data_IF_868124955147
#
_entry.id   IF_868124955147
#
_cell.length_a   1.000
_cell.length_b   1.000
_cell.length_c   1.000
_cell.angle_alpha   90.00
_cell.angle_beta   90.00
_cell.angle_gamma   90.00
#
_symmetry.space_group_name_H-M   'P 1'
#
loop_
_entity.id
_entity.type
_entity.pdbx_description
1 polymer ?
#
# COMPACT_ATOMS: atom_id res chain seq x y z
N UNK A 1 17.65 -9.96 27.67
CA UNK A 1 16.54 -9.80 26.60
C UNK A 1 17.05 -8.99 25.87
N UNK A 2 17.66 -10.10 24.40
CA UNK A 2 18.12 -9.46 23.32
C UNK A 2 17.19 -8.35 22.77
N UNK A 3 17.66 -7.29 23.08
CA UNK A 3 16.69 -6.36 21.80
C UNK A 3 17.76 -5.83 20.48
N UNK A 4 17.57 -7.29 19.79
CA UNK A 4 17.41 -6.40 18.39
C UNK A 4 16.80 -5.40 18.15
N UNK A 5 16.90 -4.56 18.65
CA UNK A 5 16.10 -2.95 17.64
C UNK A 5 17.60 -2.93 16.16
N UNK A 6 16.92 -3.68 15.38
CA UNK A 6 17.21 -3.69 14.20
C UNK A 6 16.31 -3.48 12.98
N UNK A 7 15.04 -3.30 13.12
CA UNK A 7 13.56 -3.23 12.04
C UNK A 7 13.70 -1.74 11.97
N UNK A 8 14.11 -0.80 11.03
CA UNK A 8 13.43 0.60 10.89
C UNK A 8 12.28 -0.04 9.61
N UNK A 9 10.54 -0.54 9.62
CA UNK A 9 10.07 -0.99 9.31
C UNK A 9 9.53 0.38 8.09
N UNK A 10 9.94 -0.53 6.84
CA UNK A 10 10.47 0.35 5.68
C UNK A 10 8.62 1.12 5.49
N UNK A 11 7.61 0.26 5.28
CA UNK A 11 6.27 0.36 5.08
C UNK A 11 5.81 -0.58 6.10
N UNK A 12 4.70 0.03 7.00
CA UNK A 12 3.83 -1.18 7.81
C UNK A 12 3.49 -2.03 7.21
N UNK A 13 3.50 -3.00 7.61
CA UNK A 13 2.52 -4.12 7.40
C UNK A 13 1.45 -4.70 8.67
N UNK A 14 0.40 -4.86 7.78
CA UNK A 14 -0.87 -5.25 9.35
C UNK A 14 -1.63 -5.99 8.95
N UNK A 15 -2.31 -6.80 9.25
CA UNK A 15 -3.16 -7.56 8.85
C UNK A 15 -4.56 -6.69 8.86
N UNK A 16 -5.15 -6.98 7.64
CA UNK A 16 -6.75 -6.18 7.55
C UNK A 16 -7.19 -7.19 6.55
N UNK A 17 -8.95 -6.98 6.82
CA UNK A 17 -9.47 -7.88 5.99
C UNK A 17 -9.65 -7.11 4.58
N UNK A 18 -9.85 -7.74 3.39
CA UNK A 18 -9.63 -7.64 2.30
C UNK A 18 -10.67 -8.68 1.78
N UNK A 19 -11.80 -8.69 1.28
CA UNK A 19 -12.44 -9.12 0.26
C UNK A 19 -13.23 -10.59 1.95
N UNK A 20 -13.12 -10.46 2.89
CA UNK A 20 -13.58 -11.25 3.86
C UNK A 20 -12.30 -12.05 3.95
N UNK A 21 -11.44 -12.10 3.46
CA UNK A 21 -9.98 -13.01 4.03
C UNK A 21 -8.90 -11.70 4.58
N UNK A 22 -8.54 -12.21 6.61
CA UNK A 22 -7.93 -11.37 6.74
C UNK A 22 -6.13 -11.63 5.96
N UNK A 23 -5.52 -10.51 5.92
CA UNK A 23 -4.18 -10.90 5.26
C UNK A 23 -3.06 -9.52 5.33
N UNK A 24 -2.06 -10.03 5.41
CA UNK A 24 -1.09 -8.33 5.20
C UNK A 24 -1.19 -7.72 4.40
N UNK A 25 -1.31 -6.48 4.91
CA UNK A 25 -1.78 -5.59 3.91
C UNK A 25 -1.05 -4.28 4.35
N UNK A 26 -1.00 -3.51 2.97
CA UNK A 26 -0.12 -2.29 3.24
C UNK A 26 -0.75 -1.02 3.08
N UNK A 27 -0.49 0.22 3.51
CA UNK A 27 -1.35 1.67 3.20
C UNK A 27 -0.81 2.16 1.97
N UNK A 28 -1.22 2.52 1.44
CA UNK A 28 -1.57 2.96 0.18
C UNK A 28 -0.15 3.95 -0.46
N UNK A 29 -1.05 5.31 0.59
CA UNK A 29 0.13 6.16 0.81
C UNK A 29 1.32 6.40 1.61
N UNK A 30 1.45 5.41 2.25
CA UNK A 30 2.52 5.18 3.04
C UNK A 30 3.75 4.35 1.76
N UNK A 31 3.04 3.77 0.55
CA UNK A 31 3.72 2.90 -0.22
C UNK A 31 4.11 4.40 -1.45
N UNK A 32 3.16 5.12 -1.65
CA UNK A 32 3.38 6.15 -2.94
C UNK A 32 4.36 6.72 -1.91
N UNK A 33 4.62 7.39 -0.73
CA UNK A 33 5.30 8.47 -0.34
C UNK A 33 6.75 7.72 -0.54
N UNK A 34 6.43 6.07 0.14
CA UNK A 34 8.07 5.77 -0.18
C UNK A 34 8.56 5.56 -1.52
N UNK A 35 7.78 5.53 -2.31
CA UNK A 35 8.31 4.92 -4.01
C UNK A 35 8.65 6.43 -4.25
N UNK A 36 7.90 7.82 -3.78
CA UNK A 36 8.73 8.74 -4.46
C UNK A 36 8.48 9.36 -5.88
N UNK A 37 6.96 8.61 -6.06
CA UNK A 37 6.37 9.12 -7.38
C UNK A 37 6.21 10.25 -7.70
N UNK A 38 6.08 10.49 -8.49
CA UNK A 38 6.24 12.38 -8.83
C UNK A 38 4.37 12.88 -9.12
N UNK A 39 3.56 11.84 -8.94
CA UNK A 39 2.46 12.25 -9.66
C UNK A 39 1.72 12.48 -8.00
N UNK A 40 0.32 13.21 -8.11
CA UNK A 40 -0.13 13.18 -6.94
C UNK A 40 -1.00 11.94 -6.81
N UNK A 41 -1.18 11.31 -5.43
CA UNK A 41 -1.61 10.06 -4.81
C UNK A 41 -2.73 9.67 -5.70
N UNK A 42 -3.67 10.67 -5.40
CA UNK A 42 -4.79 10.18 -6.02
C UNK A 42 -5.00 10.17 -7.40
N UNK A 43 -4.23 10.47 -8.29
CA UNK A 43 -4.30 10.32 -9.64
C UNK A 43 -3.03 9.09 -10.17
N UNK A 44 -2.40 8.99 -9.05
CA UNK A 44 -1.35 7.71 -9.17
C UNK A 44 -1.98 6.38 -9.04
N UNK A 45 -3.10 6.41 -7.80
CA UNK A 45 -3.50 5.41 -7.08
C UNK A 45 -4.59 4.33 -8.45
N UNK A 46 -5.31 5.67 -8.96
CA UNK A 46 -6.43 4.70 -9.63
C UNK A 46 -5.49 4.59 -11.33
N UNK A 47 -4.61 5.10 -11.63
CA UNK A 47 -3.86 5.05 -12.73
C UNK A 47 -3.34 3.84 -12.67
N UNK A 48 -2.95 3.71 -11.65
CA UNK A 48 -2.37 2.01 -11.73
C UNK A 48 -3.42 1.00 -11.60
N UNK A 49 -4.31 1.00 -10.39
CA UNK A 49 -5.62 0.24 -10.80
C UNK A 49 -5.88 -0.33 -11.89
N UNK A 50 -6.18 0.74 -12.88
CA UNK A 50 -6.72 0.55 -14.21
C UNK A 50 -5.77 0.66 -15.20
N UNK A 51 -4.40 0.20 -15.10
CA UNK A 51 -3.32 0.34 -15.89
C UNK A 51 -3.04 -1.15 -15.95
N UNK A 52 -3.15 -2.09 -14.02
CA UNK A 52 -3.12 -3.21 -13.56
C UNK A 52 -4.23 -4.10 -13.97
N UNK A 53 -5.26 -3.49 -13.91
CA UNK A 53 -6.31 -3.79 -13.40
C UNK A 53 -6.64 -4.55 -11.98
N UNK A 54 -6.15 -4.20 -11.16
CA UNK A 54 -6.54 -4.50 -9.57
C UNK A 54 -7.74 -4.40 -9.67
N UNK A 55 -8.21 -4.79 -8.47
CA UNK A 55 -10.00 -5.71 -8.24
C UNK A 55 -10.02 -5.40 -6.69
N UNK A 56 -11.31 -4.53 -6.88
CA UNK A 56 -11.68 -4.47 -5.46
C UNK A 56 -12.13 -5.42 -4.62
N UNK A 57 -11.26 -5.88 -3.53
CA UNK A 57 -11.72 -6.64 -2.85
C UNK A 57 -11.15 -8.15 -2.83
N UNK A 58 -10.49 -8.01 -3.78
CA UNK A 58 -9.41 -8.93 -4.13
C UNK A 58 -7.74 -8.04 -3.64
N UNK A 59 -7.43 -7.42 -4.40
CA UNK A 59 -5.97 -6.66 -4.28
C UNK A 59 -5.90 -5.35 -3.56
N UNK A 60 -7.22 -4.75 -3.60
CA UNK A 60 -7.54 -3.61 -2.48
C UNK A 60 -8.78 -3.78 -1.99
N UNK A 61 -8.67 -2.74 -0.74
CA UNK A 61 -9.94 -1.92 -0.53
C UNK A 61 -9.61 -0.89 -0.32
N UNK A 62 -10.91 0.01 -0.93
CA UNK A 62 -10.98 1.74 -0.53
C UNK A 62 -12.22 2.22 0.60
N UNK A 63 -11.34 3.36 0.75
CA UNK A 63 -12.83 3.73 1.89
C UNK A 63 -12.57 5.66 2.23
N UNK A 64 -13.56 6.23 2.01
CA UNK A 64 -13.46 7.75 2.66
C UNK A 64 -13.16 7.56 3.83
N UNK A 65 -12.03 9.05 4.00
CA UNK A 65 -11.88 9.59 5.49
C UNK A 65 -12.48 10.93 5.63
N UNK A 66 -13.03 11.22 6.42
CA UNK A 66 -13.67 12.70 6.49
C UNK A 66 -14.94 12.78 6.01
N UNK A 67 -15.80 11.87 5.19
CA UNK A 67 -17.11 11.42 4.49
C UNK A 67 -18.04 12.98 5.00
N UNK A 68 -18.19 13.51 5.63
CA UNK A 68 -19.01 14.54 6.44
C UNK A 68 -17.84 15.77 6.88
N UNK A 69 -17.66 16.64 6.12
CA UNK A 69 -17.01 17.96 6.00
C UNK A 69 -18.27 18.91 6.32
N UNK A 70 -18.72 19.18 7.48
CA UNK A 70 -20.06 20.14 6.85
C UNK A 70 -19.90 21.33 6.29
N UNK A 71 -18.75 22.08 5.95
CA UNK A 71 -17.89 23.28 5.15
C UNK A 71 -17.70 22.80 3.69
N UNK A 72 -18.68 22.03 3.17
CA UNK A 72 -18.26 21.31 1.67
C UNK A 72 -16.62 20.69 1.13
N UNK A 73 -16.12 20.62 2.12
CA UNK A 73 -14.74 20.02 1.65
C UNK A 73 -14.76 18.65 1.35
N UNK A 74 -13.77 18.58 0.00
CA UNK A 74 -13.59 17.39 -0.86
C UNK A 74 -13.54 16.26 0.43
N UNK A 75 -13.56 15.43 0.33
CA UNK A 75 -13.50 13.76 1.21
C UNK A 75 -11.83 13.48 0.91
N UNK A 76 -11.12 12.63 1.36
CA UNK A 76 -10.12 11.76 0.48
C UNK A 76 -10.76 10.25 0.86
N UNK A 77 -10.19 9.80 -0.39
CA UNK A 77 -10.20 8.39 -0.15
C UNK A 77 -8.78 7.61 0.18
N UNK A 78 -9.10 6.33 1.28
CA UNK A 78 -7.90 5.78 1.13
C UNK A 78 -7.76 4.50 0.86
N UNK A 79 -6.52 3.50 0.48
CA UNK A 79 -6.46 2.54 -0.01
C UNK A 79 -5.88 1.64 1.01
N UNK A 80 -6.29 0.41 1.09
CA UNK A 80 -5.12 -0.47 1.42
C UNK A 80 -4.82 -2.04 0.79
N UNK A 81 -3.89 -2.52 0.21
CA UNK A 81 -3.38 -2.97 -0.75
C UNK A 81 -2.93 -4.51 0.16
N UNK A 82 -3.10 -5.41 -0.85
CA UNK A 82 -2.42 -6.89 -0.30
C UNK A 82 -1.13 -6.75 -0.99
N UNK A 83 -0.12 -7.61 -0.06
CA UNK A 83 1.29 -7.45 -0.46
C UNK A 83 1.24 -7.71 -1.71
N UNK A 84 0.41 -8.94 -2.33
CA UNK A 84 0.96 -9.27 -3.70
C UNK A 84 0.53 -7.92 -4.78
N UNK A 85 -0.37 -7.06 -4.69
CA UNK A 85 -0.50 -5.87 -5.02
C UNK A 85 1.05 -4.72 -4.93
N UNK A 86 0.46 -4.76 -4.20
CA UNK A 86 2.16 -3.37 -2.98
C UNK A 86 3.31 -4.09 -3.89
N UNK A 87 3.65 -5.09 -3.84
CA UNK A 87 5.34 -5.82 -4.82
C UNK A 87 5.01 -5.04 -6.41
N UNK A 88 3.96 -5.39 -6.55
CA UNK A 88 3.43 -5.33 -8.57
C UNK A 88 3.92 -3.88 -8.38
N UNK A 89 3.48 -2.45 -7.94
CA UNK A 89 3.35 -1.39 -7.66
C UNK A 89 4.86 -0.98 -7.13
N UNK A 90 5.75 -1.86 -6.64
CA UNK A 90 6.97 -1.35 -6.21
C UNK A 90 7.65 -1.87 -7.64
N UNK A 91 7.35 -2.71 -8.33
CA UNK A 91 7.73 -3.28 -9.24
C UNK A 91 8.16 -2.39 -10.68
N UNK A 92 6.77 -1.32 -10.92
CA UNK A 92 6.64 -0.72 -12.09
C UNK A 92 6.76 0.48 -11.71
N UNK A 93 7.21 0.97 -10.85
CA UNK A 93 7.44 2.59 -10.59
C UNK A 93 9.18 2.77 -10.91
N UNK A 94 9.65 1.24 -11.31
CA UNK A 94 11.19 1.45 -12.05
C UNK A 94 12.19 2.30 -11.23
N UNK A 95 12.10 2.21 -9.57
CA UNK A 95 12.84 3.12 -9.29
C UNK A 95 13.73 2.64 -7.85
N UNK A 96 15.04 3.11 -7.55
CA UNK A 96 15.64 2.57 -6.09
C UNK A 96 14.98 2.05 -5.36
N UNK A 97 13.47 3.54 -4.92
CA UNK A 97 13.31 2.96 -3.89
C UNK A 97 11.84 1.83 -3.47
N UNK A 98 11.07 1.44 -5.21
CA UNK A 98 10.71 0.21 -5.83
C UNK A 98 11.18 -0.98 -5.80
N UNK A 99 12.57 -1.25 -5.76
CA UNK A 99 13.15 -2.38 -6.10
C UNK A 99 13.76 -2.48 -4.29
N UNK A 100 14.01 -1.53 -3.08
CA UNK A 100 13.75 -1.75 -2.47
C UNK A 100 12.40 -2.51 -1.78
N UNK A 101 11.40 -1.65 -1.58
CA UNK A 101 10.18 -1.52 -1.50
C UNK A 101 9.38 -3.13 -1.78
N UNK A 102 9.88 -3.79 -2.51
CA UNK A 102 9.75 -5.03 -3.65
C UNK A 102 10.45 -6.15 -2.88
N UNK A 103 12.09 -5.97 -2.25
CA UNK A 103 12.89 -6.90 -1.67
C UNK A 103 12.32 -7.13 -0.08
N UNK A 104 11.93 -6.33 0.62
CA UNK A 104 11.17 -5.41 1.84
C UNK A 104 9.91 -6.35 2.14
N UNK A 105 9.17 -6.53 1.03
CA UNK A 105 7.85 -6.72 1.15
C UNK A 105 8.00 -8.76 0.75
N UNK A 106 8.94 -9.22 -0.57
CA UNK A 106 9.23 -10.75 -0.06
C UNK A 106 10.17 -11.07 0.95
N UNK A 107 10.55 -10.38 1.24
CA UNK A 107 10.78 -11.09 3.03
C UNK A 107 9.89 -10.83 3.74
N UNK A 108 8.75 -9.71 4.16
CA UNK A 108 7.64 -9.62 4.98
C UNK A 108 7.30 -11.23 4.82
N UNK A 109 6.80 -11.77 3.29
CA UNK A 109 6.33 -12.85 3.21
C UNK A 109 6.46 -14.25 3.88
N UNK A 110 7.97 -13.76 3.22
CA UNK A 110 9.16 -15.51 4.09
C UNK A 110 8.85 -15.57 5.43
N UNK A 111 8.51 -14.15 5.92
CA UNK A 111 8.60 -14.16 7.66
C UNK A 111 7.81 -14.50 8.32
N UNK A 112 6.32 -14.71 7.26
CA UNK A 112 5.00 -15.50 7.57
C UNK A 112 4.93 -16.45 7.51
N UNK A 113 6.05 -17.22 6.71
CA UNK A 113 5.70 -19.28 6.52
C UNK A 113 6.34 -19.45 7.28
#
# INVERSE_FOLDING_TARGET
MNMLINQETLIPVVDRDIGGEVQPSVDARELHKWLKSGEMFATWIKKRIKTYKFIENEDYISFLVNPKKPNGGRSSREYILTIDMAKELSMVENNEQGRVARRYFINCEKALR
#
